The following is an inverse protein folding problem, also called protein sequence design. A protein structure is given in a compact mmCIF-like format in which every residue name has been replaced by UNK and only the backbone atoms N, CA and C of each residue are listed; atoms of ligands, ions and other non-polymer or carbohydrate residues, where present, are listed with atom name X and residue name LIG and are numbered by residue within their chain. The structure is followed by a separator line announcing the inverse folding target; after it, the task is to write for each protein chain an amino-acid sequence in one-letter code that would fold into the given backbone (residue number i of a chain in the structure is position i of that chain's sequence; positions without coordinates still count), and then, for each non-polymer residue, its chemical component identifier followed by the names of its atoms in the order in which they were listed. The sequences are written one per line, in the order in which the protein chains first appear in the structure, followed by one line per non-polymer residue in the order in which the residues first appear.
data_IF_325169835095
#
_entry.id   IF_325169835095
#
_cell.length_a   1.000
_cell.length_b   1.000
_cell.length_c   1.000
_cell.angle_alpha   90.00
_cell.angle_beta   90.00
_cell.angle_gamma   90.00
#
_symmetry.space_group_name_H-M   'P 1'
#
loop_
_entity.id
_entity.type
_entity.pdbx_description
1 polymer ?
#
# COMPACT_ATOMS: atom_id res chain seq x y z
N UNK A 1 15.22 -2.46 5.27
CA UNK A 1 15.44 -2.89 4.46
C UNK A 1 15.49 -3.96 3.77
N UNK A 2 16.44 -4.91 3.82
CA UNK A 2 17.21 -5.56 3.92
C UNK A 2 16.20 -6.81 4.29
N UNK A 3 16.83 -6.64 5.92
CA UNK A 3 16.29 -7.55 6.89
C UNK A 3 14.66 -7.88 6.70
N UNK A 4 13.93 -6.62 6.91
CA UNK A 4 12.62 -6.95 6.66
C UNK A 4 12.36 -7.96 5.48
N UNK A 5 13.14 -7.47 4.14
CA UNK A 5 12.63 -8.58 3.12
C UNK A 5 12.86 -10.04 3.19
N UNK A 6 14.17 -10.38 4.20
CA UNK A 6 14.28 -11.76 4.72
C UNK A 6 12.85 -12.44 4.93
N UNK A 7 12.93 -14.04 4.05
CA UNK A 7 11.19 -14.78 3.99
C UNK A 7 12.18 -15.25 5.39
N UNK A 8 13.21 -15.15 6.01
CA UNK A 8 13.92 -16.46 7.37
C UNK A 8 13.22 -15.02 8.79
N UNK A 9 12.80 -14.41 8.33
CA UNK A 9 12.20 -13.54 9.64
C UNK A 9 10.95 -13.08 9.68
N UNK A 10 10.22 -13.83 11.53
CA UNK A 10 8.95 -13.57 11.76
C UNK A 10 8.48 -12.79 10.98
N UNK A 11 7.11 -12.95 10.64
CA UNK A 11 6.44 -11.95 9.91
C UNK A 11 6.29 -10.32 10.54
N UNK A 12 5.61 -10.77 11.60
CA UNK A 12 5.50 -9.95 13.16
C UNK A 12 7.19 -8.96 13.16
N UNK A 13 8.13 -9.35 12.63
CA UNK A 13 8.93 -8.57 12.83
C UNK A 13 9.49 -7.64 11.52
N UNK A 14 8.95 -8.60 10.50
CA UNK A 14 9.27 -7.73 8.87
C UNK A 14 8.02 -6.86 9.32
N UNK A 15 7.24 -6.66 9.93
CA UNK A 15 6.34 -5.65 9.89
C UNK A 15 6.48 -4.40 10.93
N UNK A 16 7.45 -4.84 11.98
CA UNK A 16 7.92 -3.70 12.69
C UNK A 16 8.91 -3.00 12.01
N UNK A 17 9.68 -3.26 11.35
CA UNK A 17 11.31 -2.95 10.71
C UNK A 17 10.79 -2.35 9.67
N UNK A 18 9.43 -2.67 8.74
CA UNK A 18 8.65 -1.30 8.02
C UNK A 18 8.41 -0.10 8.64
N UNK A 19 7.53 -0.88 9.84
CA UNK A 19 6.60 0.60 10.41
C UNK A 19 8.22 1.77 11.28
N UNK A 20 8.75 1.09 11.47
CA UNK A 20 10.23 1.61 12.15
C UNK A 20 10.79 2.40 10.64
N UNK A 21 10.43 1.87 9.98
CA UNK A 21 11.42 2.40 8.20
C UNK A 21 10.46 3.29 7.86
N UNK A 22 9.22 3.36 7.90
CA UNK A 22 8.18 4.72 7.74
C UNK A 22 8.12 5.73 9.00
N UNK A 23 8.14 5.58 10.32
CA UNK A 23 8.18 6.46 11.38
C UNK A 23 9.60 7.27 11.37
N UNK A 24 10.48 6.50 10.78
CA UNK A 24 12.41 7.19 10.83
C UNK A 24 12.37 8.25 9.57
N UNK A 25 11.71 7.85 8.75
CA UNK A 25 11.28 8.75 7.72
C UNK A 25 10.38 9.56 7.01
N UNK A 26 9.14 9.56 7.67
CA UNK A 26 8.12 10.76 7.46
C UNK A 26 8.07 11.63 8.28
N UNK A 27 9.30 12.65 9.13
CA UNK A 27 9.55 13.49 9.82
C UNK A 27 10.33 14.35 8.11
N UNK A 28 11.20 13.31 7.46
CA UNK A 28 12.02 13.67 6.67
C UNK A 28 11.24 13.51 5.35
N UNK A 29 10.11 14.16 5.24
CA UNK A 29 9.46 14.25 4.01
C UNK A 29 9.19 15.50 3.29
N UNK A 30 9.69 16.84 4.61
CA UNK A 30 9.67 17.79 3.99
C UNK A 30 8.67 18.31 3.02
N UNK A 31 9.36 18.87 1.91
CA UNK A 31 9.03 19.26 0.38
C UNK A 31 9.24 18.37 -0.37
N UNK A 32 10.16 17.03 0.07
CA UNK A 32 11.16 16.26 -1.21
C UNK A 32 10.07 14.69 -1.33
N UNK A 33 9.75 15.13 -2.33
CA UNK A 33 8.85 13.74 -3.48
C UNK A 33 10.40 13.73 -3.98
N UNK A 34 10.54 12.45 -4.03
CA UNK A 34 11.86 11.69 -4.85
C UNK A 34 12.97 11.98 -4.29
N UNK A 35 12.82 12.24 -3.37
CA UNK A 35 14.14 12.02 -2.08
C UNK A 35 14.14 10.79 -1.67
N UNK A 36 15.64 10.63 -0.77
CA UNK A 36 15.57 9.11 -0.68
C UNK A 36 14.74 8.53 0.67
N UNK A 37 14.21 9.15 1.57
CA UNK A 37 13.47 9.32 2.44
C UNK A 37 11.84 9.16 2.24
N UNK A 38 11.59 10.07 1.31
CA UNK A 38 10.00 9.81 0.58
C UNK A 38 10.40 8.24 -0.21
N UNK A 39 11.25 7.59 -1.47
CA UNK A 39 11.61 6.38 -1.58
C UNK A 39 10.92 5.27 -0.64
N UNK A 40 12.22 5.46 0.59
CA UNK A 40 11.93 4.70 1.49
C UNK A 40 10.28 4.62 2.35
N UNK A 41 10.04 5.82 2.63
CA UNK A 41 8.72 5.57 3.66
C UNK A 41 7.12 5.23 2.42
N UNK A 42 7.37 5.51 1.13
CA UNK A 42 6.61 4.75 0.45
C UNK A 42 6.60 3.32 0.09
N UNK A 43 8.19 3.10 -0.02
CA UNK A 43 8.41 1.64 -0.09
C UNK A 43 7.97 0.91 1.15
N UNK A 44 8.05 1.03 2.46
CA UNK A 44 8.13 0.77 3.45
C UNK A 44 6.16 0.57 3.86
N UNK A 45 5.09 1.39 3.48
CA UNK A 45 3.88 1.80 3.23
C UNK A 45 3.69 0.57 2.33
N UNK A 46 4.18 0.48 1.05
CA UNK A 46 3.66 -0.60 -0.18
C UNK A 46 3.98 -2.07 0.63
N UNK A 47 5.02 -2.27 0.96
CA UNK A 47 5.69 -3.72 1.37
C UNK A 47 5.00 -3.95 2.76
N UNK A 48 4.36 -3.06 3.67
CA UNK A 48 3.98 -3.30 5.01
C UNK A 48 2.46 -3.65 4.40
N UNK A 49 1.69 -2.95 3.67
CA UNK A 49 0.16 -3.37 3.33
C UNK A 49 0.66 -4.92 2.47
N UNK A 50 1.17 -4.71 1.56
CA UNK A 50 1.10 -6.50 0.74
C UNK A 50 1.26 -7.23 1.95
N UNK A 51 2.78 -7.28 3.22
CA UNK A 51 2.93 -8.04 4.04
C UNK A 51 1.75 -8.41 4.96
N UNK A 52 0.78 -7.34 5.06
CA UNK A 52 0.07 -7.89 6.52
C UNK A 52 -1.21 -8.34 5.73
N UNK A 53 -1.12 -8.43 4.35
CA UNK A 53 -2.87 -8.68 3.59
C UNK A 53 -2.33 -10.16 3.34
N UNK A 54 -1.26 -10.50 2.73
CA UNK A 54 -1.05 -11.74 2.11
C UNK A 54 -0.02 -12.93 3.18
N UNK A 55 -0.04 -12.49 4.64
CA UNK A 55 0.81 -13.44 5.16
C UNK A 55 -0.07 -13.93 6.22
N UNK A 56 0.33 -15.56 6.35
CA UNK A 56 -0.69 -16.32 8.00
C UNK A 56 -2.31 -16.41 7.18
N UNK A 57 -2.61 -16.20 6.14
CA UNK A 57 -3.68 -15.90 5.32
C UNK A 57 -4.92 -14.58 5.59
N UNK A 58 -3.86 -13.72 6.11
CA UNK A 58 -4.79 -12.75 6.13
C UNK A 58 -5.09 -12.14 7.46
N UNK A 59 -4.46 -13.40 8.50
CA UNK A 59 -4.74 -12.71 9.88
C UNK A 59 -3.92 -11.64 10.30
N UNK A 60 -3.19 -10.86 10.36
CA UNK A 60 -2.32 -9.86 10.50
C UNK A 60 -3.34 -8.38 9.74
N UNK A 61 -4.68 -9.14 9.08
CA UNK A 61 -5.22 -7.86 8.43
C UNK A 61 -6.57 -7.62 9.38
N UNK A 62 -6.73 -5.59 8.92
CA UNK A 62 -8.02 -5.41 9.51
C UNK A 62 -8.06 -5.54 10.86
N UNK A 63 -7.32 -5.93 12.03
CA UNK A 63 -7.51 -5.63 13.51
C UNK A 63 -6.10 -4.83 14.09
N UNK A 64 -6.78 -4.52 14.97
CA UNK A 64 -5.30 -3.64 16.02
C UNK A 64 -4.40 -4.87 16.29
N UNK A 65 -3.26 -4.02 16.10
CA UNK A 65 -2.01 -5.19 15.89
C UNK A 65 -1.03 -4.54 17.07
N UNK A 66 -0.21 -5.23 17.88
CA UNK A 66 0.79 -4.44 18.31
C UNK A 66 2.17 -5.43 18.24
N UNK A 67 3.43 -4.58 17.11
CA UNK A 67 4.01 -5.18 16.82
C UNK A 67 5.71 -4.69 17.37
N UNK A 68 6.17 -5.82 17.52
CA UNK A 68 7.49 -5.51 18.31
C UNK A 68 9.02 -5.30 17.73
N UNK A 69 9.72 -4.67 17.39
CA UNK A 69 10.89 -4.80 16.87
C UNK A 69 12.02 -4.00 18.01
N UNK A 70 12.47 -3.30 17.62
CA UNK A 70 13.47 -2.36 18.04
C UNK A 70 12.58 -0.93 18.60
N UNK A 71 11.75 -1.29 18.67
CA UNK A 71 10.18 0.17 18.88
C UNK A 71 8.63 -0.90 18.97
N UNK A 72 8.02 -0.55 19.71
CA UNK A 72 6.58 -1.72 20.34
C UNK A 72 6.18 -0.22 19.29
N UNK A 73 5.25 -0.53 18.04
CA UNK A 73 4.10 0.25 17.61
C UNK A 73 2.67 -0.52 17.66
N UNK A 74 1.98 0.29 17.50
CA UNK A 74 0.45 0.00 18.06
C UNK A 74 0.02 0.35 16.40
N UNK A 75 -0.84 -0.52 15.85
CA UNK A 75 -0.83 -0.38 14.13
C UNK A 75 -2.13 -1.30 14.45
N UNK A 76 -3.10 0.20 13.66
CA UNK A 76 -4.64 0.31 13.19
C UNK A 76 -5.03 0.63 11.76
N UNK A 77 -5.88 -0.37 10.60
CA UNK A 77 -6.58 0.52 9.60
C UNK A 77 -7.11 2.04 10.00
N UNK A 78 -7.02 2.70 9.12
CA UNK A 78 -7.96 3.69 8.78
C UNK A 78 -9.62 3.36 8.28
N UNK A 79 -10.55 4.00 8.96
CA UNK A 79 -11.60 3.66 8.34
C UNK A 79 -12.12 3.72 7.11
N UNK A 80 -12.77 3.22 6.59
CA UNK A 80 -13.64 3.35 4.99
C UNK A 80 -14.11 4.97 5.16
N UNK A 81 -14.04 5.93 4.02
CA UNK A 81 -14.74 6.83 3.67
C UNK A 81 -14.90 7.38 2.33
N UNK A 82 -14.70 8.55 1.87
CA UNK A 82 -14.83 9.31 0.54
C UNK A 82 -13.62 8.92 0.11
N UNK A 83 -12.82 9.14 0.37
CA UNK A 83 -10.79 9.23 -0.19
C UNK A 83 -10.55 8.16 0.90
N UNK A 84 -11.04 7.21 1.74
CA UNK A 84 -9.93 5.95 1.80
C UNK A 84 -11.04 4.45 1.46
N UNK A 85 -10.42 3.70 0.70
CA UNK A 85 -10.72 2.07 0.55
C UNK A 85 -11.24 1.68 2.00
N UNK A 86 -12.84 0.71 2.05
CA UNK A 86 -12.42 0.15 3.23
C UNK A 86 -11.57 -1.32 3.33
N UNK A 87 -10.70 -1.43 4.11
CA UNK A 87 -10.07 -2.56 4.36
C UNK A 87 -10.08 -3.49 4.01
N UNK A 88 -11.81 -4.43 3.92
CA UNK A 88 -11.86 -5.79 3.11
C UNK A 88 -12.67 -5.73 1.79
N UNK A 89 -12.53 -4.21 1.04
CA UNK A 89 -13.05 -3.63 -0.48
C UNK A 89 -11.77 -5.00 -1.24
N UNK A 90 -10.82 -5.18 -1.52
CA UNK A 90 -10.09 -5.78 -1.60
C UNK A 90 -9.12 -6.80 -0.70
N UNK A 91 -9.11 -7.99 -2.37
CA UNK A 91 -8.92 -9.47 -1.35
C UNK A 91 -7.51 -9.20 -1.72
N UNK A 92 -6.32 -8.95 -2.18
CA UNK A 92 -5.01 -9.01 -2.40
C UNK A 92 -4.89 -7.11 -2.86
N UNK A 93 -3.50 -7.28 -2.43
CA UNK A 93 -2.47 -6.05 -2.73
C UNK A 93 -1.16 -6.46 -4.03
N UNK A 94 -0.65 -5.88 -4.98
CA UNK A 94 0.23 -6.09 -5.46
C UNK A 94 0.97 -4.51 -5.82
N UNK A 95 2.26 -5.08 -5.83
CA UNK A 95 3.18 -3.83 -6.27
C UNK A 95 2.83 -3.14 -7.86
N UNK A 96 3.07 -2.45 -8.74
CA UNK A 96 3.34 -1.55 -9.37
C UNK A 96 4.18 -2.30 -10.22
N UNK A 97 5.17 -3.07 -9.79
CA UNK A 97 6.44 -3.27 -10.63
C UNK A 97 6.39 -4.69 -10.97
N UNK A 98 5.30 -4.92 -10.59
CA UNK A 98 5.13 -6.76 -10.07
C UNK A 98 4.31 -6.89 -11.50
N UNK A 99 3.10 -6.09 -12.00
CA UNK A 99 2.62 -6.42 -13.13
C UNK A 99 3.32 -5.85 -14.16
N UNK A 100 3.00 -6.95 -14.93
CA UNK A 100 3.43 -6.65 -16.67
C UNK A 100 2.76 -5.75 -16.98
N UNK A 101 3.41 -4.81 -17.66
CA UNK A 101 2.43 -3.77 -18.28
C UNK A 101 2.96 -4.22 -19.49
N UNK A 102 2.79 -5.21 -20.58
CA UNK A 102 2.61 -5.28 -21.71
C UNK A 102 2.64 -4.62 -22.46
N UNK A 103 1.01 -3.94 -22.74
CA UNK A 103 0.02 -3.43 -23.75
C UNK A 103 0.06 -1.84 -23.16
N UNK A 104 1.07 -1.24 -22.18
CA UNK A 104 0.71 -0.21 -22.35
C UNK A 104 1.83 1.05 -22.68
N UNK A 105 1.39 1.85 -23.68
CA UNK A 105 2.21 2.14 -24.64
C UNK A 105 2.57 3.76 -23.94
N UNK A 106 1.91 4.26 -22.75
CA UNK A 106 2.15 5.19 -22.20
C UNK A 106 1.87 5.14 -20.61
N UNK A 107 2.50 4.88 -19.31
CA UNK A 107 2.61 4.98 -18.09
C UNK A 107 1.84 6.73 -17.93
N UNK A 108 0.95 5.96 -17.10
CA UNK A 108 -0.09 7.20 -16.07
C UNK A 108 0.51 6.94 -14.57
N UNK A 109 1.41 7.75 -14.49
CA UNK A 109 1.80 7.29 -12.54
C UNK A 109 1.72 9.00 -12.36
N UNK A 110 1.94 9.31 -11.35
CA UNK A 110 1.76 10.23 -10.52
C UNK A 110 2.81 10.16 -9.11
N UNK A 111 3.72 11.05 -9.12
CA UNK A 111 4.55 10.99 -8.19
C UNK A 111 3.85 11.89 -7.00
N UNK A 112 4.58 11.03 -5.69
CA UNK A 112 4.27 12.04 -4.39
C UNK A 112 4.43 11.08 -2.88
N UNK A 113 3.38 11.08 -2.26
CA UNK A 113 4.20 10.37 -0.90
C UNK A 113 2.75 9.14 -0.58
N UNK A 114 3.93 8.26 -0.14
CA UNK A 114 2.92 6.95 0.11
C UNK A 114 2.98 5.42 -1.08
N UNK A 115 2.78 4.25 -0.92
CA UNK A 115 3.30 3.27 -0.90
C UNK A 115 1.99 2.97 -2.31
N UNK A 116 2.90 3.10 -3.87
CA UNK A 116 1.45 2.48 -4.94
C UNK A 116 1.52 1.48 -4.55
N UNK A 117 -0.06 1.16 -5.29
CA UNK A 117 -0.33 -0.59 -4.67
C UNK A 117 -1.46 -0.54 -6.17
N UNK A 118 -1.71 -1.73 -6.92
CA UNK A 118 -2.89 -2.35 -7.23
C UNK A 118 -3.68 -2.98 -6.48
N UNK A 119 -4.90 -2.59 -5.73
CA UNK A 119 -5.86 -3.29 -5.31
C UNK A 119 -6.36 -4.47 -6.08
N UNK A 120 -6.95 -5.48 -6.13
CA UNK A 120 -7.36 -6.47 -6.78
C UNK A 120 -8.30 -7.11 -5.45
N UNK A 121 -10.11 -7.15 -6.02
CA UNK A 121 -11.10 -7.70 -5.58
C UNK A 121 -11.31 -8.56 -6.52
N UNK A 122 -11.34 -9.83 -5.78
CA UNK A 122 -11.86 -11.13 -6.59
C UNK A 122 -13.15 -11.26 -5.59
N UNK A 123 -14.07 -11.89 -6.33
CA UNK A 123 -15.07 -12.19 -5.69
C UNK A 123 -15.62 -13.88 -6.04
N UNK A 124 -16.03 -14.56 -4.94
CA UNK A 124 -16.65 -15.86 -5.09
C UNK A 124 -18.01 -16.35 -4.44
N UNK A 125 -18.88 -16.53 -5.13
CA UNK A 125 -18.72 -17.08 -6.86
C UNK A 125 -18.65 -15.02 -7.45
N UNK A 126 -18.33 -15.32 -8.90
CA UNK A 126 -17.93 -13.98 -9.24
C UNK A 126 -19.12 -13.37 -9.40
N UNK A 127 -19.09 -12.31 -9.45
CA UNK A 127 -20.11 -11.13 -9.65
C UNK A 127 -20.36 -11.09 -11.37
N UNK A 128 -21.66 -10.78 -11.92
CA UNK A 128 -21.95 -10.71 -13.19
C UNK A 128 -21.06 -9.85 -13.74
N UNK A 129 -20.52 -10.26 -14.79
CA UNK A 129 -19.43 -8.81 -15.71
C UNK A 129 -18.64 -9.05 -15.02
N UNK A 130 -17.80 -9.58 -14.18
CA UNK A 130 -16.89 -9.21 -13.17
C UNK A 130 -15.75 -10.07 -13.82
N UNK A 131 -14.41 -9.13 -14.22
CA UNK A 131 -13.35 -9.58 -14.95
C UNK A 131 -12.94 -11.00 -14.01
N UNK A 132 -12.38 -11.98 -14.94
CA UNK A 132 -11.93 -13.55 -13.97
C UNK A 132 -11.08 -13.59 -13.24
N UNK A 133 -9.92 -12.53 -13.70
CA UNK A 133 -8.64 -11.86 -12.73
C UNK A 133 -9.40 -11.06 -11.25
N UNK A 134 -10.73 -10.64 -11.26
CA UNK A 134 -10.72 -9.69 -10.49
C UNK A 134 -11.29 -7.92 -10.84
N UNK A 135 -11.45 -7.13 -10.13
CA UNK A 135 -11.69 -5.98 -9.97
C UNK A 135 -10.32 -4.92 -9.59
N UNK A 136 -9.64 -4.34 -10.12
CA UNK A 136 -8.48 -3.76 -9.41
C UNK A 136 -8.90 -2.37 -9.85
N UNK A 137 -7.81 -1.90 -9.37
CA UNK A 137 -7.61 -0.14 -8.59
C UNK A 137 -6.52 0.07 -8.60
N UNK A 138 -5.94 1.52 -8.27
CA UNK A 138 -4.99 2.23 -8.16
C UNK A 138 -5.25 2.65 -6.61
N UNK A 139 -4.39 2.08 -5.50
CA UNK A 139 -4.74 2.52 -3.81
C UNK A 139 -2.71 3.09 -3.38
N UNK A 140 -2.98 3.83 -3.11
CA UNK A 140 -2.03 4.52 -2.13
C UNK A 140 -1.90 4.18 -0.59
N UNK A 141 -0.81 3.08 -0.41
CA UNK A 141 -1.00 2.99 1.22
C UNK A 141 -0.56 4.47 2.27
N UNK A 142 -0.77 4.95 3.12
CA UNK A 142 -0.14 5.77 4.29
C UNK A 142 -0.31 5.54 5.22
N UNK A 143 0.91 6.27 6.09
CA UNK A 143 1.09 5.88 7.34
C UNK A 143 1.55 6.99 8.06
N UNK A 144 0.40 7.17 9.18
CA UNK A 144 0.68 8.35 9.93
C UNK A 144 0.67 7.88 11.40
N UNK A 145 1.71 8.80 11.74
CA UNK A 145 2.41 8.29 13.44
C UNK A 145 1.95 9.42 14.16
N UNK A 146 1.62 8.88 15.21
CA UNK A 146 1.26 9.81 16.58
C UNK A 146 2.36 9.11 17.95
N UNK A 147 3.68 9.34 17.30
CA UNK A 147 4.48 8.11 18.67
C UNK A 147 4.22 6.82 18.21
N UNK A 148 4.22 5.90 18.95
CA UNK A 148 4.44 4.60 18.88
C UNK A 148 2.98 4.23 18.27
N UNK A 149 1.99 4.98 18.10
CA UNK A 149 0.57 4.57 17.24
C UNK A 149 0.63 4.78 15.80
N UNK A 150 0.63 3.94 14.52
CA UNK A 150 0.43 4.18 13.66
C UNK A 150 -0.90 3.37 12.99
N UNK A 151 -1.17 4.97 12.14
CA UNK A 151 -2.57 4.30 11.04
C UNK A 151 -2.05 4.38 9.97
N UNK A 152 -2.41 2.84 9.31
CA UNK A 152 -2.60 2.81 7.95
C UNK A 152 -4.30 2.96 7.11
N UNK A 153 -3.75 3.78 6.08
CA UNK A 153 -5.15 3.97 5.15
C UNK A 153 -4.43 3.62 3.49
N UNK A 154 -5.55 3.25 3.26
CA UNK A 154 -5.65 2.67 1.78
C UNK A 154 -6.54 4.05 0.92
N UNK A 155 -5.36 4.89 0.69
CA UNK A 155 -6.34 5.90 -0.03
C UNK A 155 -6.48 5.44 -1.69
N UNK A 156 -7.50 6.36 -2.06
CA UNK A 156 -8.11 6.75 -3.36
C UNK A 156 -7.70 7.68 -3.99
N UNK A 157 -6.38 7.45 -4.86
CA UNK A 157 -5.64 8.71 -5.20
C UNK A 157 -6.75 9.20 -7.27
N UNK A 158 -7.45 8.47 -6.97
CA UNK A 158 -8.12 8.59 -8.09
C UNK A 158 -9.29 9.55 -8.33
N UNK A 159 -9.94 9.40 -6.68
CA UNK A 159 -10.76 10.12 -6.16
C UNK A 159 -10.53 11.33 -5.13
N UNK A 160 -9.28 11.32 -4.53
CA UNK A 160 -8.60 12.50 -3.93
C UNK A 160 -7.24 12.30 -4.14
N UNK A 161 -6.25 13.30 -4.89
CA UNK A 161 -5.21 12.78 -5.40
C UNK A 161 -4.11 13.15 -4.38
N UNK A 162 -4.31 13.81 -3.40
CA UNK A 162 -3.96 14.20 -2.07
C UNK A 162 -3.97 13.87 -0.78
N UNK A 163 -3.67 13.58 0.42
CA UNK A 163 -3.94 13.64 1.62
C UNK A 163 -2.71 14.39 2.80
N UNK A 164 -3.33 14.71 3.84
CA UNK A 164 -2.26 14.97 4.89
C UNK A 164 -1.99 13.51 5.58
N UNK A 165 -0.37 13.54 5.27
CA UNK A 165 0.57 12.94 5.83
C UNK A 165 1.70 13.62 6.82
N UNK A 166 1.41 13.09 7.96
CA UNK A 166 2.97 14.31 8.97
C UNK A 166 2.22 15.71 9.23
N UNK A 167 0.62 15.84 9.41
CA UNK A 167 0.22 17.08 9.14
C UNK A 167 0.32 17.95 7.80
N UNK A 168 0.51 17.42 7.14
CA UNK A 168 0.88 18.33 5.96
C UNK A 168 0.07 17.67 4.61
N UNK A 169 -0.84 18.55 3.68
CA UNK A 169 -1.34 17.96 2.46
C UNK A 169 -0.18 17.93 1.63
N UNK A 170 -0.07 16.28 0.83
CA UNK A 170 0.59 15.78 -0.14
C UNK A 170 0.15 15.37 -1.31
N UNK A 171 0.58 15.51 -2.50
CA UNK A 171 0.06 14.52 -3.75
C UNK A 171 0.71 13.27 -3.00
N UNK A 172 -0.37 11.87 -3.58
CA UNK A 172 -0.51 11.22 -3.75
C UNK A 172 0.77 10.40 -4.65
N UNK A 173 1.06 9.16 -4.18
CA UNK A 173 2.31 8.15 -5.26
C UNK A 173 1.22 7.81 -5.79
N UNK A 174 0.63 7.15 -7.14
CA UNK A 174 0.01 6.60 -7.75
C UNK A 174 0.54 6.24 -8.93
N UNK A 175 0.41 4.71 -9.20
CA UNK A 175 0.42 3.93 -10.82
C UNK A 175 -1.07 3.66 -10.82
N UNK A 176 -1.59 4.45 -12.27
CA UNK A 176 -3.38 4.35 -12.65
C UNK A 176 -3.18 3.52 -14.02
N UNK A 177 -2.20 3.32 -14.34
CA UNK A 177 -2.14 2.19 -15.71
C UNK A 177 -1.42 0.41 -15.19
N UNK A 178 -1.02 0.72 -13.91
CA UNK A 178 -0.88 -0.79 -13.23
C UNK A 178 -2.23 -1.52 -13.42
N UNK A 179 -3.13 -0.77 -12.73
CA UNK A 179 -4.59 -1.83 -12.55
C UNK A 179 -4.86 -2.40 -14.06
N UNK A 180 -5.03 -1.18 -15.09
CA UNK A 180 -5.60 -1.69 -16.41
C UNK A 180 -4.48 -2.91 -16.67
N UNK A 181 -2.64 -2.56 -16.63
CA UNK A 181 -2.36 -3.97 -17.05
C UNK A 181 -2.21 -5.05 -16.09
N UNK A 182 -3.38 -4.89 -15.30
CA UNK A 182 -3.61 -6.34 -14.28
C UNK A 182 -4.32 -7.55 -15.50
N UNK A 183 -4.88 -6.74 -16.16
CA UNK A 183 -5.52 -7.86 -17.28
C UNK A 183 -5.05 -8.27 -18.37
N UNK A 184 -4.48 -9.46 -18.67
CA UNK A 184 -3.67 -10.24 -19.80
C UNK A 184 -4.42 -10.39 -20.62
N UNK A 185 -4.15 -9.69 -21.87
CA UNK A 185 -4.46 -9.72 -23.60
C UNK A 185 -5.27 -11.09 -23.29
N UNK A 186 -6.25 -11.62 -24.28
CA UNK A 186 -6.73 -12.58 -24.65
C UNK A 186 -5.31 -13.22 -25.44
N UNK A 187 -4.89 -14.72 -25.21
CA UNK A 187 -4.03 -15.28 -26.34
C UNK A 187 -4.95 -15.35 -27.69
N UNK A 188 -4.10 -15.14 -28.80
CA UNK A 188 -4.33 -14.74 -29.94
C UNK A 188 -4.40 -16.45 -30.51
#
# INVERSE_FOLDING_TARGET
MREARSATTPVAKRAADYLQAAAMTAPLLGTGIGTPACETYNTACGELTVLLRSSEGGRLWNQPLTLTGDKTYHLRLEPAGNAVWASNYFTAFESPDQVKEKLIRKKITQEGVGGALVGVRIVNPPEKFAPVKGITAAVTATLDFHATNATLALRRPAKQPTAIVEGKVRPLAANFSAPISYYEPPAN
#
